data_IF_216136252290
#
_entry.id   IF_216136252290
#
_cell.length_a   1.000
_cell.length_b   1.000
_cell.length_c   1.000
_cell.angle_alpha   90.00
_cell.angle_beta   90.00
_cell.angle_gamma   90.00
#
_symmetry.space_group_name_H-M   'P 1'
#
loop_
_entity.id
_entity.type
_entity.pdbx_description
1 polymer ?
#
# COMPACT_ATOMS: atom_id res chain seq x y z
N UNK A 1 50.33 1.73 -34.78
CA UNK A 1 50.58 0.25 -33.65
C UNK A 1 49.25 0.02 -33.78
N UNK A 2 48.40 -0.73 -33.70
CA UNK A 2 48.53 -2.42 -33.08
C UNK A 2 46.89 -2.85 -32.37
N UNK A 3 46.07 -2.35 -32.85
CA UNK A 3 45.03 -3.94 -32.83
C UNK A 3 44.89 -4.17 -31.17
N UNK A 4 43.82 -4.58 -30.53
CA UNK A 4 43.19 -6.12 -30.22
C UNK A 4 41.92 -5.49 -29.22
N UNK A 5 41.06 -6.28 -29.33
CA UNK A 5 40.57 -7.48 -29.94
C UNK A 5 39.06 -7.78 -29.10
N UNK A 6 37.96 -8.19 -29.97
CA UNK A 6 36.76 -8.51 -29.17
C UNK A 6 36.98 -9.88 -28.23
N UNK A 7 36.07 -10.65 -27.49
CA UNK A 7 34.96 -11.53 -27.21
C UNK A 7 33.92 -11.74 -26.60
N UNK A 8 32.88 -11.73 -27.95
CA UNK A 8 32.06 -13.19 -28.34
C UNK A 8 31.80 -14.17 -27.23
N UNK A 9 31.05 -13.86 -26.51
CA UNK A 9 29.53 -15.39 -26.87
C UNK A 9 30.09 -16.05 -25.57
N UNK A 10 28.32 -16.55 -24.75
CA UNK A 10 28.06 -17.66 -24.40
C UNK A 10 26.54 -17.86 -24.31
N UNK A 11 25.69 -18.37 -25.42
CA UNK A 11 24.22 -18.84 -25.29
C UNK A 11 24.73 -20.55 -24.35
N UNK A 12 23.44 -20.35 -23.08
CA UNK A 12 22.87 -21.69 -23.18
C UNK A 12 21.46 -22.03 -22.98
N UNK A 13 20.88 -22.41 -23.80
CA UNK A 13 19.88 -23.00 -24.05
C UNK A 13 19.52 -24.21 -22.57
N UNK A 14 18.68 -24.38 -22.27
CA UNK A 14 18.16 -25.60 -21.98
C UNK A 14 16.46 -25.42 -21.80
N UNK A 15 16.32 -26.75 -22.64
CA UNK A 15 15.36 -27.12 -23.13
C UNK A 15 14.83 -28.74 -22.79
N UNK A 16 13.71 -28.56 -22.27
CA UNK A 16 12.75 -30.36 -22.13
C UNK A 16 12.40 -31.04 -20.86
N UNK A 17 11.70 -31.86 -20.65
CA UNK A 17 10.56 -31.72 -21.68
C UNK A 17 9.17 -32.14 -21.03
N UNK A 18 7.95 -32.41 -21.43
CA UNK A 18 7.22 -32.60 -20.80
C UNK A 18 6.66 -33.78 -20.71
N UNK A 19 5.87 -34.05 -19.73
CA UNK A 19 4.79 -35.48 -19.41
C UNK A 19 3.29 -35.00 -18.59
N UNK A 20 2.85 -35.12 -19.45
CA UNK A 20 1.42 -35.91 -18.97
C UNK A 20 0.83 -36.87 -17.96
N UNK A 21 0.34 -36.72 -16.99
CA UNK A 21 -0.79 -37.27 -16.39
C UNK A 21 -1.91 -37.88 -16.08
N UNK A 22 -2.72 -38.16 -16.71
CA UNK A 22 -4.51 -38.41 -16.97
C UNK A 22 -4.81 -39.12 -15.51
N UNK A 23 -6.00 -38.33 -15.10
CA UNK A 23 -7.48 -39.51 -14.06
C UNK A 23 -6.73 -40.05 -13.29
N UNK A 24 -7.90 -39.59 -12.17
CA UNK A 24 -8.72 -40.42 -11.42
C UNK A 24 -9.40 -39.43 -10.57
N UNK A 25 -10.71 -39.91 -11.44
CA UNK A 25 -11.81 -39.38 -10.81
C UNK A 25 -12.25 -40.13 -9.12
N UNK A 26 -12.64 -39.99 -7.91
CA UNK A 26 -13.22 -40.86 -6.92
C UNK A 26 -14.44 -39.55 -6.59
N UNK A 27 -15.44 -39.62 -6.57
CA UNK A 27 -16.72 -39.45 -5.69
C UNK A 27 -16.77 -40.51 -4.58
N UNK A 28 -16.73 -40.12 -3.28
CA UNK A 28 -17.34 -40.66 -2.38
C UNK A 28 -18.36 -40.05 -1.56
N UNK A 29 -19.79 -40.52 -1.98
CA UNK A 29 -20.75 -39.95 -1.24
C UNK A 29 -21.07 -40.70 -0.08
N UNK A 30 -21.42 -40.14 1.54
CA UNK A 30 -21.63 -41.01 2.51
C UNK A 30 -22.05 -39.93 3.52
N UNK A 31 -23.13 -40.42 4.40
CA UNK A 31 -24.44 -39.36 4.58
C UNK A 31 -24.19 -38.75 5.79
N UNK A 32 -25.71 -37.70 5.48
CA UNK A 32 -25.95 -37.15 6.99
C UNK A 32 -25.80 -38.28 8.14
N UNK A 33 -25.28 -37.45 9.21
CA UNK A 33 -25.55 -37.77 10.56
C UNK A 33 -26.12 -36.42 11.34
N UNK A 34 -27.41 -36.29 11.73
CA UNK A 34 -28.03 -35.37 12.85
C UNK A 34 -27.27 -35.47 14.26
N UNK A 35 -26.58 -34.64 14.88
CA UNK A 35 -26.56 -34.70 16.12
C UNK A 35 -27.05 -33.39 16.71
N UNK A 36 -27.96 -33.45 17.58
CA UNK A 36 -28.16 -32.68 17.91
C UNK A 36 -27.80 -31.98 19.54
N UNK A 37 -27.29 -30.31 19.37
CA UNK A 37 -27.67 -29.56 20.67
C UNK A 37 -26.10 -30.14 21.65
N UNK A 38 -25.18 -28.47 22.24
CA UNK A 38 -26.36 -27.63 23.04
C UNK A 38 -25.45 -26.39 22.45
N UNK A 39 -25.96 -25.47 23.01
CA UNK A 39 -25.88 -23.94 22.96
C UNK A 39 -24.59 -23.46 23.58
N UNK A 40 -24.37 -22.95 22.82
CA UNK A 40 -22.80 -21.58 22.96
C UNK A 40 -22.88 -20.64 22.40
N UNK A 41 -23.37 -20.19 23.57
CA UNK A 41 -23.28 -18.34 23.59
C UNK A 41 -21.42 -18.17 23.08
N UNK A 42 -21.67 -17.81 21.83
CA UNK A 42 -20.37 -16.85 21.12
C UNK A 42 -20.99 -15.53 20.67
N UNK A 43 -20.73 -14.87 21.89
CA UNK A 43 -21.09 -13.31 21.07
C UNK A 43 -20.53 -12.81 19.89
N UNK A 44 -20.75 -12.70 18.92
CA UNK A 44 -20.40 -12.58 17.92
C UNK A 44 -19.94 -10.87 18.26
N UNK A 45 -18.23 -10.78 18.61
CA UNK A 45 -18.04 -8.93 18.99
C UNK A 45 -17.74 -8.95 17.81
N UNK A 46 -19.24 -8.11 16.92
CA UNK A 46 -18.72 -6.97 15.93
C UNK A 46 -17.69 -6.38 15.98
N UNK A 47 -16.85 -6.76 15.68
CA UNK A 47 -15.43 -5.82 15.29
C UNK A 47 -16.15 -4.46 15.01
N UNK A 48 -15.95 -3.55 15.65
CA UNK A 48 -16.27 -2.51 15.38
C UNK A 48 -16.07 -1.59 14.75
N UNK A 49 -16.52 -1.51 13.49
CA UNK A 49 -15.68 -0.51 12.52
C UNK A 49 -15.09 0.86 12.69
N UNK A 50 -13.69 1.15 12.56
CA UNK A 50 -12.89 2.13 13.16
C UNK A 50 -13.68 3.47 13.08
N UNK A 51 -14.39 3.97 13.93
CA UNK A 51 -14.88 5.38 13.99
C UNK A 51 -13.66 6.40 14.57
N UNK A 52 -13.09 6.07 13.30
CA UNK A 52 -11.86 7.55 12.73
C UNK A 52 -12.29 8.71 13.75
N UNK A 53 -13.56 9.10 14.07
CA UNK A 53 -13.69 9.81 15.28
C UNK A 53 -13.08 10.07 16.59
N UNK A 54 -13.51 8.90 16.87
CA UNK A 54 -13.00 8.41 18.59
C UNK A 54 -11.55 8.12 18.95
N UNK A 55 -10.49 8.44 17.69
CA UNK A 55 -9.11 8.13 17.83
C UNK A 55 -8.31 9.34 18.24
N UNK A 56 -9.40 10.62 17.68
CA UNK A 56 -8.42 11.96 18.00
C UNK A 56 -8.49 12.05 19.27
N UNK A 57 -10.85 11.74 19.84
CA UNK A 57 -10.70 12.13 21.13
C UNK A 57 -10.14 11.24 22.23
N UNK A 58 -9.29 10.08 22.29
CA UNK A 58 -8.80 9.29 23.12
C UNK A 58 -8.31 9.93 23.90
N UNK A 59 -6.94 10.64 23.64
CA UNK A 59 -6.30 11.44 24.48
C UNK A 59 -6.63 12.70 25.14
N UNK A 60 -8.13 13.28 24.81
CA UNK A 60 -8.46 14.73 25.02
C UNK A 60 -8.50 14.73 26.28
N UNK A 61 -9.24 13.79 26.71
CA UNK A 61 -9.44 13.78 28.16
C UNK A 61 -8.14 13.56 28.95
N UNK A 62 -7.35 13.06 28.78
CA UNK A 62 -5.75 12.92 29.85
C UNK A 62 -5.35 14.42 29.62
N UNK A 63 -5.28 15.09 27.83
CA UNK A 63 -4.92 17.07 27.86
C UNK A 63 -5.93 18.10 28.56
N UNK A 64 -6.85 17.39 28.90
CA UNK A 64 -7.93 17.99 29.66
C UNK A 64 -7.41 18.27 31.05
N UNK A 65 -7.34 17.14 31.51
CA UNK A 65 -6.62 16.90 32.80
C UNK A 65 -5.66 17.52 33.09
N UNK A 66 -5.13 17.39 32.25
CA UNK A 66 -3.50 17.94 32.48
C UNK A 66 -3.50 19.19 32.45
N UNK A 67 -4.19 19.99 32.20
CA UNK A 67 -4.26 21.55 31.56
C UNK A 67 -5.10 22.20 32.63
N UNK A 68 -5.65 21.30 33.35
CA UNK A 68 -6.72 21.61 34.58
C UNK A 68 -6.23 21.38 36.09
N UNK A 69 -5.21 20.38 36.01
CA UNK A 69 -4.43 19.95 37.01
C UNK A 69 -2.69 19.93 36.70
N UNK A 70 -1.87 20.69 36.67
CA UNK A 70 -0.35 20.41 35.97
C UNK A 70 0.38 19.31 36.55
N UNK A 71 0.00 18.52 37.31
CA UNK A 71 0.92 17.15 37.75
C UNK A 71 1.96 15.96 37.00
N UNK A 72 2.37 16.02 37.51
CA UNK A 72 3.27 14.80 36.98
C UNK A 72 2.75 13.49 36.43
N UNK A 73 1.87 13.18 37.14
CA UNK A 73 0.52 12.34 36.99
C UNK A 73 0.05 12.49 35.92
N UNK A 74 -0.72 13.68 35.72
CA UNK A 74 -1.33 13.80 34.15
C UNK A 74 -0.64 14.31 33.29
N UNK A 75 0.77 14.16 33.64
CA UNK A 75 1.69 14.96 32.15
C UNK A 75 1.83 13.79 31.68
N UNK A 76 2.21 12.37 32.80
CA UNK A 76 2.23 10.81 32.40
C UNK A 76 1.41 10.14 31.93
N UNK A 77 0.16 10.36 32.13
CA UNK A 77 -1.29 10.19 31.60
C UNK A 77 -1.80 10.67 29.94
N UNK A 78 -1.21 11.67 29.75
CA UNK A 78 -1.14 12.03 28.39
C UNK A 78 0.48 11.54 27.72
N UNK A 79 1.24 11.66 27.83
CA UNK A 79 2.32 10.76 27.30
C UNK A 79 2.10 9.43 26.85
N UNK A 80 1.92 8.80 27.86
CA UNK A 80 1.29 7.28 28.12
C UNK A 80 0.14 6.94 27.15
N UNK A 81 -0.66 8.00 26.95
CA UNK A 81 -2.35 7.99 25.88
C UNK A 81 -1.49 8.05 24.30
N UNK A 82 -0.63 8.89 24.23
CA UNK A 82 -0.03 9.52 23.16
C UNK A 82 0.91 8.40 22.20
N UNK A 83 1.31 7.81 22.82
CA UNK A 83 2.14 6.64 22.37
C UNK A 83 1.50 5.34 22.50
N UNK A 84 0.24 5.30 23.19
CA UNK A 84 -0.56 4.25 23.01
C UNK A 84 -1.34 4.05 21.75
N UNK A 85 -1.86 5.83 21.53
CA UNK A 85 -2.73 5.75 20.06
C UNK A 85 -1.96 5.67 19.35
N UNK A 86 -0.11 5.96 18.76
CA UNK A 86 0.36 5.94 18.10
C UNK A 86 0.90 4.05 18.04
N UNK A 87 1.05 3.36 18.74
CA UNK A 87 1.56 2.10 18.56
C UNK A 87 0.31 1.13 17.56
N UNK A 88 -1.06 1.70 18.57
CA UNK A 88 -2.29 1.14 17.99
C UNK A 88 -2.46 1.67 16.54
N UNK A 89 -1.81 2.72 15.73
CA UNK A 89 -2.04 3.13 14.25
C UNK A 89 -0.59 2.49 13.93
N UNK A 90 0.39 2.16 14.33
CA UNK A 90 1.51 1.42 13.65
C UNK A 90 1.20 0.14 13.37
N UNK A 91 0.58 -0.11 14.58
CA UNK A 91 -0.59 -2.12 14.34
C UNK A 91 -1.31 -2.26 13.20
N UNK A 92 -1.83 -0.75 12.71
CA UNK A 92 -3.07 -1.30 11.57
C UNK A 92 -2.55 -1.03 10.60
N UNK A 93 -0.69 0.22 10.46
CA UNK A 93 -0.75 0.39 9.06
C UNK A 93 0.05 -1.11 9.44
N UNK A 94 0.79 -1.60 9.80
CA UNK A 94 1.61 -3.36 9.91
C UNK A 94 0.64 -3.71 8.69
N UNK A 95 -0.75 -4.16 9.68
CA UNK A 95 -1.72 -5.47 9.01
C UNK A 95 -1.92 -4.93 7.66
N UNK A 96 -1.79 -3.74 7.30
CA UNK A 96 -2.62 -3.38 5.81
C UNK A 96 -1.19 -3.21 4.91
N UNK A 97 -0.12 -3.33 5.75
CA UNK A 97 1.48 -3.45 4.69
C UNK A 97 1.14 -5.03 4.44
N UNK A 98 0.87 -6.03 5.65
CA UNK A 98 0.63 -7.12 5.87
C UNK A 98 -0.14 -8.07 4.66
N UNK A 99 -1.11 -7.36 4.43
CA UNK A 99 -2.63 -8.07 3.52
C UNK A 99 -2.42 -7.41 2.32
N UNK A 100 -1.25 -6.37 2.04
CA UNK A 100 -1.32 -5.40 0.58
C UNK A 100 -0.93 -6.67 -0.30
N UNK A 101 -1.77 -6.83 -1.17
CA UNK A 101 -0.80 -7.50 -2.69
C UNK A 101 -0.45 -6.46 -3.79
N UNK A 102 -0.55 -5.76 -3.55
CA UNK A 102 0.01 -4.77 -4.54
C UNK A 102 1.48 -4.43 -4.52
N UNK A 103 1.81 -4.41 -2.87
CA UNK A 103 3.07 -4.05 -2.54
C UNK A 103 4.28 -4.69 -2.97
N UNK A 104 4.91 -4.27 -3.64
CA UNK A 104 6.35 -5.56 -3.73
C UNK A 104 7.04 -5.78 -2.39
N UNK A 105 7.53 -6.57 -2.47
CA UNK A 105 8.81 -7.52 -1.39
C UNK A 105 9.83 -6.46 -0.82
N UNK A 106 9.91 -5.59 -1.53
CA UNK A 106 11.27 -4.51 -0.95
C UNK A 106 10.86 -3.55 -0.45
N UNK A 107 9.64 -3.05 -0.95
CA UNK A 107 8.37 -1.63 -0.53
C UNK A 107 7.87 -2.67 0.89
N UNK A 108 7.27 -3.59 1.18
CA UNK A 108 7.12 -4.60 2.15
C UNK A 108 7.66 -4.16 2.89
N UNK A 109 9.16 -4.49 2.71
CA UNK A 109 10.43 -4.84 3.91
C UNK A 109 10.67 -3.25 4.27
N UNK A 110 10.89 -2.21 3.73
CA UNK A 110 11.33 -0.64 3.85
C UNK A 110 10.00 -0.33 4.54
N UNK A 111 8.58 -0.80 4.46
CA UNK A 111 7.65 0.01 5.08
C UNK A 111 7.47 -0.42 6.51
N UNK A 112 7.72 -2.03 6.84
CA UNK A 112 7.59 -2.60 7.98
C UNK A 112 9.02 -2.08 8.67
N UNK A 113 9.99 -1.80 8.22
CA UNK A 113 11.39 -1.06 9.09
C UNK A 113 11.01 0.21 9.46
N UNK A 114 10.65 1.18 8.84
CA UNK A 114 10.01 2.31 9.42
C UNK A 114 9.03 1.70 10.38
N UNK A 115 7.83 1.32 10.56
CA UNK A 115 7.42 1.24 11.67
C UNK A 115 7.82 -0.05 12.80
N UNK A 116 8.59 -0.70 12.62
CA UNK A 116 9.66 -1.18 13.78
C UNK A 116 10.23 -0.51 14.13
N UNK A 117 10.86 0.38 13.48
CA UNK A 117 11.86 1.23 14.11
C UNK A 117 11.50 2.48 15.06
N UNK A 118 9.99 2.64 14.41
CA UNK A 118 8.76 3.80 15.38
C UNK A 118 8.27 3.62 16.12
N UNK A 119 8.35 1.80 16.29
CA UNK A 119 7.83 1.48 17.15
C UNK A 119 8.23 1.17 18.63
N UNK A 120 9.78 0.52 18.54
CA UNK A 120 11.16 0.65 19.35
C UNK A 120 11.33 1.95 19.62
N UNK A 121 11.27 2.67 19.00
CA UNK A 121 11.76 4.14 19.77
C UNK A 121 10.28 4.62 20.59
N UNK A 122 8.99 4.45 19.64
CA UNK A 122 8.08 4.77 20.78
C UNK A 122 7.98 4.21 22.35
N UNK A 123 8.56 2.81 21.95
CA UNK A 123 8.47 2.09 23.47
C UNK A 123 9.57 2.43 24.48
N UNK A 124 10.51 3.10 23.82
CA UNK A 124 11.39 3.61 25.02
C UNK A 124 11.32 4.86 25.39
N UNK A 125 10.72 5.84 24.23
CA UNK A 125 9.91 6.94 25.04
C UNK A 125 9.05 6.87 26.16
N UNK A 126 8.32 5.84 26.14
CA UNK A 126 7.10 5.33 27.27
C UNK A 126 8.22 4.89 28.28
N UNK A 127 9.38 4.35 28.54
CA UNK A 127 9.79 4.20 29.80
C UNK A 127 10.03 5.57 30.61
N UNK A 128 10.83 6.33 29.06
CA UNK A 128 11.59 7.62 30.32
C UNK A 128 10.28 8.17 30.85
N UNK A 129 9.25 8.51 29.93
CA UNK A 129 7.60 9.22 30.30
C UNK A 129 7.49 8.29 32.02
N UNK A 130 7.47 7.12 31.82
CA UNK A 130 7.22 6.65 33.08
C UNK A 130 8.16 6.63 34.16
N UNK A 131 9.67 6.81 34.09
CA UNK A 131 10.37 7.49 35.16
C UNK A 131 10.94 8.73 35.02
N UNK A 132 10.07 9.83 34.43
CA UNK A 132 10.30 11.51 34.53
C UNK A 132 9.52 11.42 35.99
N UNK A 133 9.83 12.38 36.75
CA UNK A 133 9.75 12.99 37.96
C UNK A 133 9.00 14.42 37.90
N UNK A 134 9.58 15.18 37.03
CA UNK A 134 9.17 16.77 37.01
C UNK A 134 8.70 16.69 35.31
N UNK A 135 7.72 18.36 35.74
CA UNK A 135 7.10 18.27 34.63
C UNK A 135 7.80 18.48 33.24
N UNK A 136 8.46 19.82 33.55
CA UNK A 136 9.77 19.98 32.79
C UNK A 136 10.23 19.04 31.60
N UNK A 137 10.88 17.86 32.30
CA UNK A 137 10.83 16.75 31.72
C UNK A 137 9.89 16.19 30.72
N UNK A 138 9.01 15.72 31.50
CA UNK A 138 7.53 15.31 30.90
C UNK A 138 7.26 16.12 29.47
N UNK A 139 7.20 17.50 29.79
CA UNK A 139 7.42 18.26 28.57
C UNK A 139 7.97 18.50 27.52
N UNK A 140 9.48 17.54 27.65
CA UNK A 140 9.64 17.50 26.86
C UNK A 140 9.76 15.99 25.83
N UNK A 141 9.63 14.96 26.22
CA UNK A 141 9.15 14.07 25.92
C UNK A 141 7.87 13.71 25.49
N UNK A 142 7.05 13.98 26.02
CA UNK A 142 5.58 14.25 25.44
C UNK A 142 5.71 15.30 24.12
N UNK A 143 6.42 15.85 24.03
CA UNK A 143 7.09 16.63 22.56
C UNK A 143 7.71 15.95 21.59
N UNK A 144 8.79 15.12 22.28
CA UNK A 144 9.08 14.44 21.15
C UNK A 144 8.43 13.29 20.65
N UNK A 145 7.70 12.73 21.27
CA UNK A 145 6.20 12.17 20.59
C UNK A 145 5.62 12.72 19.40
N UNK A 146 6.10 13.86 19.18
CA UNK A 146 5.04 14.74 17.82
C UNK A 146 6.56 14.78 17.23
N UNK A 147 7.42 15.40 17.88
CA UNK A 147 8.27 15.93 16.42
C UNK A 147 9.61 14.89 15.85
N UNK A 148 9.50 13.84 17.07
CA UNK A 148 10.63 12.84 16.18
C UNK A 148 10.43 11.71 15.72
N UNK A 149 9.10 11.25 16.12
CA UNK A 149 8.25 10.38 15.50
C UNK A 149 7.08 10.48 13.85
N UNK A 150 6.11 11.62 14.29
CA UNK A 150 5.68 12.26 12.89
C UNK A 150 4.83 10.98 12.22
N UNK A 151 4.26 10.47 13.25
CA UNK A 151 3.53 9.15 12.66
C UNK A 151 1.98 9.89 11.72
N UNK A 152 1.24 10.74 12.04
CA UNK A 152 0.31 10.92 11.75
C UNK A 152 0.36 11.77 10.45
N UNK A 153 1.19 12.55 9.76
CA UNK A 153 1.87 13.77 9.27
C UNK A 153 2.71 13.44 8.02
N UNK A 154 3.77 11.74 8.00
CA UNK A 154 4.38 11.34 8.00
C UNK A 154 4.30 10.07 7.46
N UNK A 155 4.35 8.76 8.73
CA UNK A 155 4.40 7.46 8.60
C UNK A 155 3.24 7.14 7.78
N UNK A 156 2.07 7.19 8.23
CA UNK A 156 1.02 7.31 7.78
C UNK A 156 0.55 7.33 6.29
N UNK A 157 1.20 8.57 5.69
CA UNK A 157 1.33 8.89 4.23
C UNK A 157 2.03 8.26 3.55
N UNK A 158 3.41 7.81 4.01
CA UNK A 158 4.51 6.84 3.52
C UNK A 158 3.64 5.55 2.71
N UNK A 159 3.08 5.16 3.94
CA UNK A 159 2.60 3.45 3.88
C UNK A 159 1.91 3.87 2.57
N UNK A 160 0.45 4.73 3.08
CA UNK A 160 -0.60 4.60 1.86
C UNK A 160 0.04 5.64 0.61
N UNK A 161 0.53 6.01 0.33
CA UNK A 161 1.01 6.50 -1.02
C UNK A 161 2.32 5.52 -1.83
N UNK A 162 3.35 4.78 -1.01
CA UNK A 162 3.94 3.51 -1.60
C UNK A 162 2.86 2.32 -1.79
N UNK A 163 2.29 2.13 -1.07
CA UNK A 163 1.14 0.92 -1.39
C UNK A 163 0.07 1.35 -2.48
N UNK A 164 -0.24 2.97 -3.15
CA UNK A 164 -0.77 3.39 -3.91
C UNK A 164 -0.41 3.50 -5.11
N UNK A 165 0.80 3.68 -5.06
CA UNK A 165 1.78 3.69 -6.66
C UNK A 165 2.07 1.93 -6.83
N UNK A 166 2.57 1.31 -5.67
CA UNK A 166 2.27 -0.23 -6.46
C UNK A 166 0.93 -1.26 -6.72
N UNK A 167 -0.34 -0.48 -6.29
CA UNK A 167 -1.35 -0.85 -7.22
C UNK A 167 -1.54 0.21 -7.94
N UNK A 168 -1.34 1.21 -8.69
CA UNK A 168 -1.10 1.35 -10.09
C UNK A 168 -0.20 0.75 -11.24
N UNK A 169 0.69 0.59 -10.64
CA UNK A 169 1.88 -0.93 -11.37
C UNK A 169 1.14 -2.25 -11.67
N UNK A 170 0.75 -2.38 -10.47
CA UNK A 170 0.12 -3.79 -10.71
C UNK A 170 -1.32 -3.77 -11.55
N UNK A 171 -1.84 -2.59 -11.89
CA UNK A 171 -3.34 -2.29 -12.34
C UNK A 171 -2.99 -1.90 -13.63
N UNK A 172 -1.63 -1.17 -13.97
CA UNK A 172 -1.15 -1.23 -15.49
C UNK A 172 -0.99 -2.44 -16.21
N UNK A 173 -0.11 -3.07 -15.29
CA UNK A 173 0.20 -4.52 -16.20
C UNK A 173 -0.65 -5.28 -16.46
N UNK A 174 -1.93 -5.69 -15.49
CA UNK A 174 -3.25 -6.26 -15.59
C UNK A 174 -3.73 -5.64 -17.41
N UNK A 175 -3.44 -4.31 -17.35
CA UNK A 175 -4.54 -3.58 -18.46
C UNK A 175 -3.41 -3.89 -19.95
N UNK A 176 -1.92 -3.65 -19.49
CA UNK A 176 -1.42 -4.48 -20.39
C UNK A 176 -1.74 -5.97 -20.86
N UNK A 177 -1.78 -6.59 -20.11
CA UNK A 177 -2.24 -8.47 -20.61
C UNK A 177 -3.66 -8.10 -21.17
N UNK A 178 -4.20 -7.15 -21.00
CA UNK A 178 -5.91 -6.84 -21.59
C UNK A 178 -5.41 -6.71 -23.17
N UNK A 179 -4.66 -5.22 -22.69
CA UNK A 179 -4.62 -4.85 -24.58
C UNK A 179 -3.59 -5.63 -25.46
N UNK A 180 -2.56 -7.21 -25.32
CA UNK A 180 -2.59 -8.09 -25.70
C UNK A 180 -3.56 -8.93 -26.07
N UNK A 181 -4.50 -9.09 -25.09
CA UNK A 181 -5.67 -9.94 -25.50
C UNK A 181 -6.66 -9.36 -26.35
N UNK A 182 -6.87 -7.83 -26.47
CA UNK A 182 -8.08 -7.43 -27.62
C UNK A 182 -6.88 -7.00 -28.63
N UNK A 183 -5.86 -7.30 -29.30
CA UNK A 183 -4.83 -6.99 -30.27
C UNK A 183 -5.20 -8.34 -30.85
N UNK A 184 -5.70 -9.60 -30.14
CA UNK A 184 -5.69 -10.44 -30.60
C UNK A 184 -7.35 -10.49 -31.29
N UNK A 185 -8.00 -10.24 -30.84
CA UNK A 185 -9.45 -10.19 -31.28
C UNK A 185 -9.77 -9.06 -32.30
N UNK A 186 -9.21 -7.79 -32.71
CA UNK A 186 -8.85 -7.25 -33.63
C UNK A 186 -7.93 -8.04 -34.52
N UNK A 187 -7.29 -8.56 -34.69
CA UNK A 187 -6.49 -9.36 -35.64
C UNK A 187 -7.88 -10.15 -36.33
N UNK A 188 -8.06 -11.06 -35.61
CA UNK A 188 -9.33 -11.81 -35.83
C UNK A 188 -10.13 -11.33 -36.71
N UNK A 189 -10.89 -10.35 -36.17
CA UNK A 189 -11.59 -9.43 -37.15
C UNK A 189 -11.64 -9.07 -38.24
N UNK A 190 -10.04 -8.34 -38.14
CA UNK A 190 -9.57 -7.96 -39.10
C UNK A 190 -9.72 -9.16 -40.44
N UNK A 191 -8.48 -10.19 -40.12
CA UNK A 191 -9.09 -11.65 -40.64
C UNK A 191 -10.53 -11.89 -41.28
N UNK A 192 -11.40 -11.67 -40.67
CA UNK A 192 -12.82 -12.12 -40.95
C UNK A 192 -13.56 -10.58 -42.13
N UNK A 193 -12.64 -9.62 -42.11
CA UNK A 193 -13.02 -8.71 -42.82
C UNK A 193 -13.60 -8.04 -42.47
N UNK A 194 -13.98 -7.66 -41.10
CA UNK A 194 -14.34 -6.12 -40.45
C UNK A 194 -13.57 -4.68 -40.49
N UNK A 195 -14.42 -4.30 -40.66
CA UNK A 195 -13.37 -2.95 -40.55
C UNK A 195 -13.08 -2.16 -39.01
N UNK A 196 -11.79 -2.75 -38.69
CA UNK A 196 -11.24 -2.37 -37.02
C UNK A 196 -10.75 -1.14 -36.66
N UNK A 197 -10.45 -0.17 -37.77
CA UNK A 197 -10.23 1.17 -37.78
C UNK A 197 -10.09 1.79 -36.58
N UNK A 198 -11.63 1.58 -36.10
CA UNK A 198 -11.66 2.21 -34.73
C UNK A 198 -11.21 1.73 -33.45
N UNK A 199 -11.02 0.12 -33.70
CA UNK A 199 -10.63 -0.77 -32.70
C UNK A 199 -9.33 -0.48 -32.02
N UNK A 200 -8.60 -0.29 -33.15
CA UNK A 200 -7.11 -0.35 -33.34
C UNK A 200 -6.85 1.49 -32.66
N UNK A 201 -7.49 2.31 -33.23
CA UNK A 201 -7.06 3.71 -32.46
C UNK A 201 -7.43 3.81 -31.22
N UNK A 202 -8.88 2.99 -30.70
CA UNK A 202 -8.81 2.97 -28.83
C UNK A 202 -7.96 1.84 -28.00
N UNK A 203 -7.56 1.09 -28.74
CA UNK A 203 -6.39 -0.01 -28.47
C UNK A 203 -5.18 0.77 -28.31
N UNK A 204 -4.44 1.54 -29.02
CA UNK A 204 -3.67 2.78 -29.00
C UNK A 204 -3.70 3.65 -28.00
N UNK A 205 -4.85 3.98 -27.90
CA UNK A 205 -5.29 5.25 -26.60
C UNK A 205 -4.92 4.40 -25.24
N UNK A 206 -5.83 3.39 -25.53
CA UNK A 206 -5.90 2.43 -24.10
C UNK A 206 -3.86 2.40 -23.62
N UNK A 207 -3.05 2.17 -24.29
CA UNK A 207 -1.66 1.79 -24.21
C UNK A 207 -1.46 2.99 -23.85
N UNK A 208 -1.40 3.72 -24.86
CA UNK A 208 -1.03 4.99 -23.97
C UNK A 208 -1.44 5.68 -22.55
N UNK A 209 -2.73 5.25 -22.44
CA UNK A 209 -3.29 5.95 -21.23
C UNK A 209 -2.61 5.00 -19.77
N UNK A 210 -2.11 3.85 -20.13
CA UNK A 210 -1.67 2.68 -19.17
C UNK A 210 -0.03 3.49 -19.11
N UNK A 211 0.89 3.56 -20.18
CA UNK A 211 2.18 3.67 -20.28
C UNK A 211 2.18 5.15 -19.10
N UNK A 212 1.11 6.45 -19.60
CA UNK A 212 1.23 7.29 -18.72
C UNK A 212 0.99 7.16 -17.38
N UNK A 213 0.20 6.11 -17.05
CA UNK A 213 -0.19 6.07 -15.36
C UNK A 213 1.07 5.26 -14.98
N UNK A 214 1.71 4.27 -15.61
CA UNK A 214 2.87 3.79 -15.05
C UNK A 214 3.96 4.97 -14.88
N UNK A 215 4.43 5.77 -16.06
CA UNK A 215 5.05 6.57 -16.06
C UNK A 215 4.75 7.65 -14.72
N UNK A 216 3.72 8.32 -14.24
CA UNK A 216 2.72 8.86 -13.10
C UNK A 216 3.72 8.44 -12.23
N UNK A 217 3.56 6.85 -11.84
CA UNK A 217 3.95 6.80 -10.07
C UNK A 217 5.58 6.06 -9.97
N UNK A 218 6.39 6.11 -11.69
CA UNK A 218 7.75 6.44 -10.94
C UNK A 218 8.68 6.93 -10.35
N UNK A 219 9.61 6.01 -9.69
CA UNK A 219 10.00 6.92 -8.61
C UNK A 219 9.50 7.41 -7.11
N UNK A 220 8.25 7.38 -7.39
CA UNK A 220 7.04 7.48 -6.18
C UNK A 220 7.75 6.76 -4.74
N UNK A 221 7.98 5.93 -5.10
CA UNK A 221 8.17 5.34 -3.59
C UNK A 221 10.22 5.50 -2.85
N UNK A 222 10.44 5.75 -4.44
CA UNK A 222 11.72 6.13 -3.99
C UNK A 222 12.26 7.46 -3.40
N UNK A 223 11.25 8.61 -3.66
CA UNK A 223 11.36 9.67 -2.87
C UNK A 223 10.76 9.81 -1.64
N UNK A 224 9.93 9.06 -1.41
CA UNK A 224 8.76 8.72 -0.24
C UNK A 224 9.40 8.32 1.13
N UNK A 225 9.87 6.90 0.80
CA UNK A 225 10.18 5.65 1.30
C UNK A 225 11.87 6.36 2.38
N UNK A 226 12.49 7.29 2.16
CA UNK A 226 13.66 8.02 2.40
C UNK A 226 13.38 9.06 3.63
N UNK A 227 12.17 9.83 3.49
CA UNK A 227 11.58 10.58 4.19
C UNK A 227 11.67 10.44 5.83
N UNK A 228 12.50 11.58 6.41
CA UNK A 228 12.69 11.12 7.85
C UNK A 228 11.59 12.56 8.51
N UNK A 229 11.52 12.30 10.06
CA UNK A 229 10.82 13.15 10.98
C UNK A 229 11.58 14.50 11.10
N UNK A 230 12.79 14.64 10.41
CA UNK A 230 13.50 15.65 10.66
C UNK A 230 13.36 16.27 8.90
N UNK A 231 13.45 15.40 8.13
CA UNK A 231 13.03 16.29 6.91
C UNK A 231 11.45 17.28 6.56
N UNK A 232 10.43 16.70 7.44
CA UNK A 232 9.14 17.48 8.13
C UNK A 232 9.72 18.16 8.74
N UNK A 233 10.39 17.85 9.96
CA UNK A 233 10.32 19.06 11.16
C UNK A 233 11.21 20.51 10.16
N UNK A 234 12.04 20.61 8.93
CA UNK A 234 13.02 21.50 8.25
C UNK A 234 11.60 21.49 7.22
N UNK A 235 11.17 21.21 6.76
CA UNK A 235 9.57 21.45 5.67
C UNK A 235 9.80 21.05 4.40
N UNK A 236 10.87 19.90 4.48
CA UNK A 236 11.75 19.38 2.92
C UNK A 236 10.53 18.34 2.35
N UNK A 237 9.83 17.29 3.41
CA UNK A 237 8.87 16.51 2.86
C UNK A 237 7.39 16.61 2.49
N UNK A 238 6.63 17.74 3.13
CA UNK A 238 6.36 18.21 2.65
C UNK A 238 5.79 18.46 1.09
N UNK A 239 6.41 19.15 0.42
CA UNK A 239 5.75 18.95 -0.97
C UNK A 239 6.38 18.00 -1.66
N UNK A 240 7.47 16.92 -1.25
CA UNK A 240 7.59 15.65 -2.09
C UNK A 240 6.12 15.15 -1.65
N UNK A 241 5.64 14.72 -0.59
CA UNK A 241 4.33 13.95 -0.17
C UNK A 241 3.16 14.84 -1.19
N UNK A 242 3.00 15.82 -1.31
CA UNK A 242 2.09 16.27 -2.15
C UNK A 242 2.64 16.27 -4.01
N UNK A 243 3.45 16.49 -3.77
CA UNK A 243 3.94 15.81 -5.30
C UNK A 243 3.23 14.40 -5.83
N UNK A 244 3.97 13.49 -5.01
CA UNK A 244 3.42 12.34 -4.83
C UNK A 244 2.26 11.80 -4.61
N UNK A 245 1.45 12.56 -4.07
CA UNK A 245 -0.21 12.09 -3.89
C UNK A 245 -0.88 12.60 -5.06
N UNK A 246 -0.12 13.73 -5.39
CA UNK A 246 -1.12 14.53 -7.45
C UNK A 246 -0.48 12.96 -8.46
N UNK A 247 0.63 13.07 -8.00
CA UNK A 247 1.06 11.71 -9.09
C UNK A 247 0.40 10.62 -9.07
N UNK A 248 0.29 9.70 -8.23
CA UNK A 248 -1.08 8.96 -7.94
C UNK A 248 -2.05 9.10 -8.23
N UNK A 249 -3.09 10.79 -8.21
CA UNK A 249 -4.11 11.09 -8.44
C UNK A 249 -4.39 10.25 -9.71
N UNK A 250 -3.25 11.31 -10.93
CA UNK A 250 -3.44 11.34 -11.94
C UNK A 250 -3.20 9.97 -12.58
N UNK A 251 -2.32 8.91 -12.76
CA UNK A 251 -2.07 7.90 -12.77
C UNK A 251 -3.28 7.31 -12.42
N UNK A 252 -4.16 7.30 -11.71
CA UNK A 252 -5.61 6.48 -11.46
C UNK A 252 -6.58 7.23 -12.05
N UNK A 253 -6.29 8.33 -12.83
CA UNK A 253 -7.52 8.93 -13.82
C UNK A 253 -7.21 8.53 -15.50
N UNK A 254 -5.35 8.12 -15.21
CA UNK A 254 -5.24 7.49 -16.84
C UNK A 254 -5.12 5.87 -16.70
N UNK A 255 -5.69 5.09 -15.32
CA UNK A 255 -5.67 3.94 -15.13
C UNK A 255 -7.62 3.80 -15.75
N UNK A 256 -8.27 4.45 -15.40
CA UNK A 256 -9.56 4.93 -15.65
C UNK A 256 -9.42 5.35 -17.32
N UNK A 257 -9.30 5.91 -17.80
CA UNK A 257 -9.24 6.31 -18.75
C UNK A 257 -8.75 4.75 -20.23
N UNK A 258 -7.90 3.91 -19.49
CA UNK A 258 -7.24 2.92 -20.48
C UNK A 258 -8.32 2.13 -20.57
N UNK A 259 -9.08 1.77 -19.10
CA UNK A 259 -10.79 1.08 -18.54
C UNK A 259 -11.44 1.63 -19.91
N UNK A 260 -11.89 2.82 -20.05
CA UNK A 260 -12.82 3.31 -20.84
C UNK A 260 -12.53 2.84 -22.58
N UNK A 261 -10.85 3.23 -22.68
CA UNK A 261 -10.54 2.88 -24.11
C UNK A 261 -10.78 1.13 -24.26
N UNK A 262 -10.47 0.32 -23.55
CA UNK A 262 -10.68 -0.59 -23.54
C UNK A 262 -12.29 -1.44 -23.58
N UNK A 263 -13.42 -0.79 -23.28
CA UNK A 263 -14.84 -0.76 -23.32
C UNK A 263 -14.85 -0.59 -24.84
N UNK A 264 -13.97 0.77 -25.64
CA UNK A 264 -14.70 1.10 -26.91
C UNK A 264 -13.99 0.24 -27.76
N UNK A 265 -13.25 -0.71 -27.48
CA UNK A 265 -12.54 -1.64 -28.61
C UNK A 265 -13.36 -2.92 -28.24
N UNK A 266 -13.70 -3.28 -27.37
CA UNK A 266 -14.62 -3.94 -27.84
C UNK A 266 -16.33 -3.80 -28.71
N UNK A 267 -16.74 -2.34 -27.83
CA UNK A 267 -17.66 -1.58 -28.94
C UNK A 267 -17.76 -1.75 -30.15
N UNK A 268 -16.20 -1.54 -30.69
CA UNK A 268 -15.87 -1.19 -32.03
C UNK A 268 -15.85 -2.32 -32.85
N UNK A 269 -15.57 -4.10 -32.05
CA UNK A 269 -15.85 -4.60 -32.39
C UNK A 269 -16.65 -5.82 -32.68
N UNK A 270 -17.80 -4.84 -31.89
CA UNK A 270 -19.31 -6.29 -31.82
C UNK A 270 -20.23 -5.03 -32.84
N UNK A 271 -19.86 -3.84 -33.45
CA UNK A 271 -20.46 -3.55 -35.29
C UNK A 271 -20.21 -4.10 -36.37
#
# INVERSE_FOLDING_TARGET
MNRHAASTSRLRRFAGPMTGILLALAVVATPALAASAPDAHAGTVRVGEPNQLTDRARCSAAWLAAAADPTVENYQKVGLCEIDRRLATIDRLGNAIETSRALTDDHQAALQAILDGSAEGLRALRAEIEADTTIPELRQDINSIFEDYRIYVLVVRQVWLVTAADTVDMAGARLDETAADLAVLIERAEAAGQDVTEAKAHLEAMEAAVAEALAGVDGVADDVLPLTPADWNAGTAGPVLREARQAVVDAKADLRTAMAEARQVIAALAG
#
